data_IF_779548951424
#
_entry.id   IF_779548951424
#
_cell.length_a   1.000
_cell.length_b   1.000
_cell.length_c   1.000
_cell.angle_alpha   90.00
_cell.angle_beta   90.00
_cell.angle_gamma   90.00
#
_symmetry.space_group_name_H-M   'P 1'
#
loop_
_entity.id
_entity.type
_entity.pdbx_description
1 polymer ?
#
# COMPACT_ATOMS: atom_id res chain seq x y z
N UNK A 1 -2.68 7.61 23.24
CA UNK A 1 -2.25 6.77 25.02
C UNK A 1 -2.98 5.13 24.25
N UNK A 2 -2.11 3.82 24.41
CA UNK A 2 -2.83 2.44 24.64
C UNK A 2 -4.39 2.64 25.43
N UNK A 3 -4.58 3.53 26.67
CA UNK A 3 -5.38 3.09 27.67
C UNK A 3 -6.96 4.94 27.45
N UNK A 4 -6.07 5.64 26.42
CA UNK A 4 -6.94 7.13 26.37
C UNK A 4 -7.24 7.56 27.71
N UNK A 5 -6.16 7.99 28.46
CA UNK A 5 -6.16 8.56 30.00
C UNK A 5 -7.02 8.21 30.93
N UNK A 6 -7.72 6.65 30.70
CA UNK A 6 -8.50 5.82 31.77
C UNK A 6 -7.26 4.95 32.62
N UNK A 7 -5.74 5.02 32.79
CA UNK A 7 -4.61 4.66 33.55
C UNK A 7 -3.49 5.60 33.43
N UNK A 8 -3.02 6.16 34.48
CA UNK A 8 -2.09 6.53 34.97
C UNK A 8 -1.17 6.05 34.81
N UNK A 9 0.41 6.53 33.80
CA UNK A 9 1.86 5.78 33.69
C UNK A 9 2.26 6.39 34.89
N UNK A 10 2.75 6.28 35.67
CA UNK A 10 3.78 6.51 36.75
C UNK A 10 5.32 5.56 36.26
N UNK A 11 6.60 6.19 36.91
CA UNK A 11 7.78 5.28 36.87
C UNK A 11 7.86 4.51 38.28
N UNK A 12 8.93 3.38 37.79
CA UNK A 12 8.50 2.55 39.25
C UNK A 12 9.18 3.18 40.47
N UNK A 13 9.79 4.60 40.05
CA UNK A 13 10.81 5.31 40.95
C UNK A 13 9.64 6.27 41.64
N UNK A 14 8.74 7.00 40.84
CA UNK A 14 7.83 8.21 41.32
C UNK A 14 6.96 6.91 42.09
N UNK A 15 6.51 5.44 41.56
CA UNK A 15 5.44 5.13 42.40
C UNK A 15 5.71 4.26 43.30
N UNK A 16 7.38 3.51 43.74
CA UNK A 16 7.61 2.97 44.88
C UNK A 16 7.67 3.55 46.41
N UNK A 17 7.59 5.35 46.05
CA UNK A 17 7.96 6.27 47.33
C UNK A 17 5.92 5.77 47.94
N UNK A 18 5.45 6.01 46.47
CA UNK A 18 3.66 6.26 47.07
C UNK A 18 2.78 4.64 47.31
N UNK A 19 3.72 3.74 47.27
CA UNK A 19 2.93 2.44 47.71
C UNK A 19 4.23 1.71 48.64
N UNK A 20 4.75 1.78 49.84
CA UNK A 20 5.47 0.98 50.37
C UNK A 20 5.06 -0.37 50.92
N UNK A 21 3.98 -0.67 50.49
CA UNK A 21 3.54 -1.98 50.36
C UNK A 21 3.62 -2.69 49.56
N UNK A 22 4.67 -2.88 48.75
CA UNK A 22 4.80 -3.71 47.47
C UNK A 22 6.46 -3.72 47.14
N UNK A 23 7.24 -4.32 47.54
CA UNK A 23 8.68 -4.71 47.55
C UNK A 23 9.02 -4.09 46.59
N UNK A 24 10.34 -3.32 46.50
CA UNK A 24 11.24 -2.62 45.39
C UNK A 24 11.15 -3.33 44.05
N UNK A 25 11.65 -4.78 45.04
CA UNK A 25 12.22 -5.89 44.02
C UNK A 25 10.81 -6.33 42.41
N UNK A 26 10.22 -6.24 43.39
CA UNK A 26 8.78 -6.08 42.29
C UNK A 26 8.14 -5.23 41.38
N UNK A 27 9.10 -3.74 41.51
CA UNK A 27 8.38 -2.54 41.03
C UNK A 27 9.55 -2.87 39.86
N UNK A 28 10.78 -3.55 39.77
CA UNK A 28 12.23 -3.79 38.66
C UNK A 28 11.81 -4.47 37.94
N UNK A 29 10.90 -6.10 38.83
CA UNK A 29 11.04 -6.99 37.77
C UNK A 29 9.61 -7.22 36.90
N UNK A 30 8.70 -6.59 37.26
CA UNK A 30 7.30 -6.36 36.95
C UNK A 30 6.12 -5.56 36.73
N UNK A 31 5.90 -5.51 35.41
CA UNK A 31 4.25 -4.23 35.27
C UNK A 31 3.45 -4.28 36.93
N UNK A 32 3.09 -3.56 36.85
CA UNK A 32 2.22 -3.56 38.41
C UNK A 32 0.76 -2.85 37.80
N UNK A 33 -0.26 -3.29 37.98
CA UNK A 33 -1.50 -2.79 37.60
C UNK A 33 -2.22 -3.02 39.04
N UNK A 34 -2.67 -1.36 39.48
CA UNK A 34 -2.77 -1.21 40.63
C UNK A 34 -4.69 -0.83 40.28
N UNK A 35 -5.68 -1.63 40.59
CA UNK A 35 -7.58 -0.64 39.99
C UNK A 35 -7.92 0.01 41.98
N UNK A 36 -8.81 1.00 40.80
CA UNK A 36 -9.19 1.63 42.41
C UNK A 36 -9.90 1.21 43.51
N UNK A 37 -9.86 -0.18 43.13
CA UNK A 37 -10.51 -0.93 44.80
C UNK A 37 -9.42 -1.01 45.78
N UNK A 38 -7.96 -0.81 45.24
CA UNK A 38 -6.90 -0.93 46.10
C UNK A 38 -6.60 -2.92 45.73
N UNK A 39 -7.07 -3.52 44.77
CA UNK A 39 -6.67 -5.01 43.85
C UNK A 39 -5.21 -4.67 43.42
N UNK A 40 -4.40 -5.29 43.45
CA UNK A 40 -3.04 -5.20 42.76
C UNK A 40 -2.83 -6.43 41.70
N UNK A 41 -2.65 -6.45 40.69
CA UNK A 41 -2.26 -7.35 39.84
C UNK A 41 -0.76 -7.02 39.17
N UNK A 42 0.24 -8.20 38.94
CA UNK A 42 1.45 -8.45 38.67
C UNK A 42 1.65 -9.10 37.04
N UNK A 43 2.63 -8.87 36.38
CA UNK A 43 2.79 -9.78 35.31
C UNK A 43 2.16 -9.43 33.85
N UNK A 44 1.64 -10.36 33.51
CA UNK A 44 1.13 -10.22 32.35
C UNK A 44 -0.13 -10.52 32.35
N UNK A 45 -1.03 -10.36 34.08
CA UNK A 45 -2.21 -10.00 34.41
C UNK A 45 -2.57 -8.96 34.01
N UNK A 46 -1.51 -7.87 34.90
CA UNK A 46 -1.51 -6.90 34.83
C UNK A 46 -2.02 -6.13 33.93
N UNK A 47 -1.12 -6.61 31.87
CA UNK A 47 -1.26 -6.18 31.15
C UNK A 47 -2.29 -6.18 30.34
N UNK A 48 -3.14 -7.62 30.53
CA UNK A 48 -4.70 -7.70 29.89
C UNK A 48 -5.72 -6.99 31.02
N UNK A 49 -5.36 -7.14 32.30
CA UNK A 49 -6.31 -6.30 33.24
C UNK A 49 -6.40 -4.51 32.52
N UNK A 50 -5.71 -4.12 32.38
CA UNK A 50 -5.09 -2.51 31.82
C UNK A 50 -5.84 -2.28 30.41
N UNK A 51 -6.07 -3.14 29.74
CA UNK A 51 -6.85 -3.90 28.48
C UNK A 51 -7.97 -3.45 28.48
N UNK A 52 -8.55 -4.34 29.79
CA UNK A 52 -10.11 -4.22 29.92
C UNK A 52 -10.94 -2.56 29.49
N UNK A 53 -10.02 -1.29 29.67
CA UNK A 53 -10.49 0.21 30.10
C UNK A 53 -10.89 0.11 28.11
N UNK A 54 -10.41 -0.54 27.45
CA UNK A 54 -10.49 -0.61 25.84
C UNK A 54 -11.76 -1.04 25.24
N UNK A 55 -12.66 -1.04 24.78
CA UNK A 55 -13.68 -1.68 24.61
C UNK A 55 -13.34 -2.89 23.39
N UNK A 56 -12.49 -2.39 22.56
CA UNK A 56 -12.02 -2.94 21.58
C UNK A 56 -11.08 -3.98 21.62
N UNK A 57 -10.70 -4.33 23.30
CA UNK A 57 -9.80 -5.20 23.21
C UNK A 57 -10.28 -6.24 24.77
N UNK A 58 -11.45 -6.08 25.03
CA UNK A 58 -12.06 -6.64 26.16
C UNK A 58 -11.53 -8.03 26.27
N UNK A 59 -11.96 -8.83 24.83
CA UNK A 59 -11.76 -10.26 24.63
C UNK A 59 -10.68 -10.52 24.87
N UNK A 60 -9.46 -10.03 24.86
CA UNK A 60 -8.18 -10.42 25.58
C UNK A 60 -8.21 -10.54 26.92
N UNK A 61 -8.63 -9.65 27.86
CA UNK A 61 -8.79 -9.79 28.89
C UNK A 61 -9.77 -10.69 29.50
N UNK A 62 -11.07 -11.18 28.62
CA UNK A 62 -12.06 -12.23 28.48
C UNK A 62 -11.51 -13.65 28.43
N UNK A 63 -10.36 -13.83 27.29
CA UNK A 63 -9.36 -15.36 26.96
C UNK A 63 -8.45 -15.59 27.81
N UNK A 64 -8.07 -14.37 28.63
CA UNK A 64 -6.86 -14.52 30.05
C UNK A 64 -8.05 -15.38 31.09
N UNK A 65 -9.29 -15.29 31.41
CA UNK A 65 -9.86 -15.46 32.84
C UNK A 65 -10.75 -17.20 31.90
N UNK A 66 -11.03 -17.18 30.72
CA UNK A 66 -12.06 -18.44 30.17
C UNK A 66 -11.37 -19.07 29.31
N UNK A 67 -10.23 -19.08 28.32
CA UNK A 67 -9.32 -20.09 27.83
C UNK A 67 -8.47 -20.67 28.48
N UNK A 68 -8.93 -22.36 28.55
CA UNK A 68 -7.81 -23.27 29.82
C UNK A 68 -6.59 -22.87 29.01
N UNK A 69 -5.54 -22.72 29.74
CA UNK A 69 -4.11 -22.95 29.32
C UNK A 69 -3.31 -21.11 28.70
N UNK A 70 -4.56 -20.19 28.23
CA UNK A 70 -4.45 -19.13 27.75
C UNK A 70 -3.45 -18.08 28.99
N UNK A 71 -3.82 -18.73 30.49
CA UNK A 71 -3.02 -17.73 31.28
C UNK A 71 -1.48 -17.77 31.54
N UNK A 72 -1.56 -19.29 31.60
CA UNK A 72 -0.14 -20.14 32.07
C UNK A 72 0.82 -19.84 30.73
N UNK A 73 0.25 -19.85 29.44
CA UNK A 73 0.94 -19.26 28.24
C UNK A 73 1.57 -18.11 28.37
N UNK A 74 0.68 -17.16 28.51
CA UNK A 74 0.83 -15.59 28.74
C UNK A 74 1.90 -15.01 29.90
N UNK A 75 1.76 -15.91 30.86
CA UNK A 75 2.23 -15.42 31.87
C UNK A 75 3.76 -16.32 31.74
N UNK A 76 3.88 -17.65 31.10
CA UNK A 76 5.42 -17.95 30.52
C UNK A 76 6.27 -17.22 29.52
N UNK A 77 5.32 -16.53 28.54
CA UNK A 77 6.09 -15.59 27.52
C UNK A 77 6.24 -14.58 28.08
N UNK A 78 5.29 -13.94 29.12
CA UNK A 78 5.80 -12.42 29.65
C UNK A 78 6.93 -12.83 30.74
N UNK A 79 7.30 -14.10 31.56
CA UNK A 79 8.57 -13.96 32.25
C UNK A 79 9.54 -14.39 31.62
N UNK A 80 9.81 -14.69 30.36
CA UNK A 80 10.93 -15.13 29.49
C UNK A 80 10.85 -13.64 28.89
N UNK A 81 10.07 -12.85 28.80
CA UNK A 81 10.40 -11.15 28.22
C UNK A 81 10.94 -11.08 28.90
N UNK A 82 10.33 -11.05 30.13
CA UNK A 82 10.84 -9.82 31.97
C UNK A 82 12.02 -10.29 31.98
N UNK A 83 12.77 -11.45 32.27
CA UNK A 83 14.01 -11.88 32.82
C UNK A 83 14.69 -12.08 31.48
N UNK A 84 14.40 -11.56 29.88
CA UNK A 84 15.38 -11.67 28.94
C UNK A 84 15.05 -9.85 28.47
N UNK A 85 14.80 -9.06 29.13
CA UNK A 85 14.14 -7.39 29.06
C UNK A 85 15.35 -7.05 27.89
N UNK A 86 16.32 -6.62 28.65
CA UNK A 86 17.35 -6.57 27.37
C UNK A 86 17.89 -6.64 26.39
N UNK A 87 17.55 -8.04 25.56
CA UNK A 87 17.74 -8.77 25.01
C UNK A 87 16.49 -8.64 23.92
N UNK A 88 14.86 -9.07 24.22
CA UNK A 88 14.16 -8.85 23.76
C UNK A 88 14.15 -6.82 23.68
N UNK A 89 14.62 -5.84 24.66
CA UNK A 89 14.12 -4.92 23.85
C UNK A 89 15.64 -4.21 22.81
N UNK A 90 16.56 -4.77 22.99
CA UNK A 90 17.49 -4.83 22.13
C UNK A 90 16.72 -5.22 20.58
N UNK A 91 16.13 -6.63 20.27
CA UNK A 91 15.54 -6.89 19.31
C UNK A 91 14.71 -6.07 19.08
N UNK A 92 14.05 -5.48 19.89
CA UNK A 92 12.42 -4.14 19.42
C UNK A 92 13.49 -3.41 19.13
N UNK A 93 14.85 -2.88 19.24
CA UNK A 93 15.03 -1.38 19.03
C UNK A 93 15.60 -1.73 17.46
N UNK A 94 16.71 -3.17 17.31
CA UNK A 94 16.82 -3.24 16.20
C UNK A 94 16.34 -3.49 15.00
N UNK A 95 15.08 -3.91 15.14
CA UNK A 95 14.36 -4.74 14.71
C UNK A 95 13.40 -3.43 14.20
N UNK A 96 12.77 -2.42 14.80
CA UNK A 96 11.61 -1.22 15.08
C UNK A 96 11.88 -0.35 15.10
N UNK A 97 13.30 0.14 15.77
CA UNK A 97 13.52 1.53 16.11
C UNK A 97 13.71 2.08 17.76
N UNK A 98 14.18 2.93 18.02
CA UNK A 98 13.93 3.60 19.33
C UNK A 98 12.80 4.09 20.11
N UNK A 99 12.00 4.43 18.99
CA UNK A 99 10.66 5.38 18.66
C UNK A 99 9.39 3.77 18.38
N UNK A 100 8.26 3.76 19.24
CA UNK A 100 7.73 2.25 18.71
C UNK A 100 6.38 3.02 19.02
N UNK A 101 6.02 4.36 18.71
CA UNK A 101 5.02 5.13 18.30
C UNK A 101 4.84 4.98 17.05
N UNK A 102 3.29 4.68 16.97
CA UNK A 102 2.93 4.10 15.43
C UNK A 102 2.86 5.55 14.35
N UNK A 103 4.03 5.98 13.44
CA UNK A 103 4.29 6.86 12.80
C UNK A 103 2.87 6.98 12.01
N UNK A 104 2.51 8.40 12.14
CA UNK A 104 1.37 9.42 11.67
C UNK A 104 2.10 9.40 10.64
N UNK A 105 1.36 8.44 9.25
CA UNK A 105 1.99 8.58 8.11
C UNK A 105 0.88 9.94 7.39
N UNK A 106 0.58 10.52 7.83
CA UNK A 106 -0.63 11.87 7.14
C UNK A 106 0.54 12.23 5.89
N UNK A 107 1.68 12.50 6.51
CA UNK A 107 1.84 13.53 5.57
C UNK A 107 2.02 12.71 3.86
N UNK A 108 2.67 11.25 4.34
CA UNK A 108 3.02 10.36 3.25
C UNK A 108 1.95 10.35 2.89
N UNK A 109 1.04 9.84 3.17
CA UNK A 109 -0.60 9.73 2.14
C UNK A 109 -1.18 10.90 1.83
N UNK A 110 -0.69 11.67 2.26
CA UNK A 110 -1.49 13.36 1.35
C UNK A 110 -0.03 13.54 0.27
N UNK A 111 1.32 13.35 0.63
CA UNK A 111 2.32 13.33 -0.58
C UNK A 111 1.13 12.05 -1.98
N UNK A 112 1.32 11.12 -1.51
CA UNK A 112 1.03 9.75 -2.10
C UNK A 112 -0.10 9.94 -2.99
N UNK A 113 -1.43 10.73 -2.35
CA UNK A 113 -2.54 10.99 -2.68
C UNK A 113 -2.79 12.04 -4.52
N UNK A 114 -2.03 13.01 -4.02
CA UNK A 114 -1.58 14.33 -4.89
C UNK A 114 -0.89 13.50 -5.74
N UNK A 115 0.36 12.94 -5.68
CA UNK A 115 1.12 12.50 -6.51
C UNK A 115 0.01 11.46 -7.69
N UNK A 116 -0.85 10.82 -7.22
CA UNK A 116 -1.92 9.96 -7.95
C UNK A 116 -2.60 10.92 -8.40
N UNK A 117 -2.93 11.78 -8.42
CA UNK A 117 -3.78 13.09 -8.80
C UNK A 117 -3.09 13.37 -10.22
N UNK A 118 -1.72 14.01 -9.34
CA UNK A 118 -1.01 14.21 -10.85
C UNK A 118 -0.70 13.39 -11.74
N UNK A 119 -0.65 12.12 -11.83
CA UNK A 119 -0.49 10.63 -12.66
C UNK A 119 -2.00 10.82 -13.96
N UNK A 120 -3.30 10.88 -12.25
CA UNK A 120 -4.61 10.42 -13.43
C UNK A 120 -4.62 12.06 -14.43
N UNK A 121 -4.20 13.08 -14.15
CA UNK A 121 -4.21 14.52 -14.53
C UNK A 121 -3.73 14.41 -16.15
N UNK A 122 -2.17 13.88 -15.90
CA UNK A 122 -1.34 13.35 -17.01
C UNK A 122 -1.70 12.45 -17.96
N UNK A 123 -2.56 11.62 -17.55
CA UNK A 123 -3.26 10.79 -18.27
C UNK A 123 -4.27 10.72 -18.75
N UNK A 124 -5.53 11.70 -18.50
CA UNK A 124 -6.14 12.13 -18.71
C UNK A 124 -5.95 12.88 -19.93
N UNK A 125 -5.17 14.49 -19.66
CA UNK A 125 -4.78 14.97 -20.58
C UNK A 125 -4.18 14.80 -21.95
N UNK A 126 -3.09 13.36 -21.33
CA UNK A 126 -2.47 13.09 -22.46
C UNK A 126 -3.78 12.01 -23.49
N UNK A 127 -5.12 11.49 -23.15
CA UNK A 127 -5.61 10.88 -23.66
C UNK A 127 -6.50 11.86 -24.68
N UNK A 128 -6.81 12.59 -23.69
CA UNK A 128 -7.91 13.58 -24.30
C UNK A 128 -7.55 14.24 -25.64
N UNK A 129 -6.23 14.18 -25.96
CA UNK A 129 -5.56 14.78 -27.27
C UNK A 129 -6.18 14.15 -28.36
N UNK A 130 -5.89 12.59 -27.68
CA UNK A 130 -6.12 11.57 -28.84
C UNK A 130 -7.44 10.86 -28.96
N UNK A 131 -8.42 11.05 -28.25
CA UNK A 131 -9.78 10.38 -27.93
C UNK A 131 -10.01 10.54 -29.10
N UNK A 132 -10.51 11.54 -29.89
CA UNK A 132 -10.95 11.79 -31.08
C UNK A 132 -10.52 10.30 -31.87
N UNK A 133 -9.18 10.76 -31.95
CA UNK A 133 -8.55 9.69 -33.35
C UNK A 133 -8.85 8.34 -32.54
N UNK A 134 -8.82 8.02 -32.29
CA UNK A 134 -8.33 6.65 -31.20
C UNK A 134 -9.91 5.75 -31.22
N UNK A 135 -10.82 6.52 -30.14
CA UNK A 135 -12.32 5.44 -30.56
C UNK A 135 -13.20 6.63 -30.81
N UNK A 136 -13.38 7.93 -31.00
CA UNK A 136 -14.18 8.40 -30.95
C UNK A 136 -15.01 8.19 -32.38
N UNK A 137 -16.35 8.72 -32.91
CA UNK A 137 -16.88 8.34 -34.36
C UNK A 137 -16.37 8.05 -35.27
N UNK A 138 -14.86 8.80 -35.97
CA UNK A 138 -14.59 8.82 -36.69
C UNK A 138 -12.90 7.99 -36.85
N UNK A 139 -12.72 7.61 -35.58
CA UNK A 139 -11.68 6.90 -34.48
C UNK A 139 -11.11 5.13 -35.35
N UNK A 140 -10.03 5.36 -35.01
CA UNK A 140 -9.45 4.24 -35.68
C UNK A 140 -10.52 2.66 -34.97
N UNK A 141 -10.75 2.87 -34.09
CA UNK A 141 -11.79 1.66 -33.57
C UNK A 141 -13.04 2.61 -32.79
N UNK A 142 -13.60 2.83 -33.13
CA UNK A 142 -15.00 3.62 -32.77
C UNK A 142 -15.74 3.00 -31.27
N UNK A 143 -16.00 3.58 -30.49
CA UNK A 143 -16.82 2.52 -29.52
C UNK A 143 -18.12 2.84 -29.59
N UNK A 144 -18.72 3.51 -30.72
CA UNK A 144 -20.10 3.52 -31.39
C UNK A 144 -20.38 2.05 -31.70
N UNK A 145 -19.44 1.40 -32.64
CA UNK A 145 -19.41 0.20 -32.90
C UNK A 145 -18.87 -1.13 -32.09
N UNK A 146 -17.93 -0.62 -31.36
CA UNK A 146 -17.92 -1.81 -30.10
C UNK A 146 -18.71 -2.13 -29.58
N UNK A 147 -19.54 -1.56 -28.94
CA UNK A 147 -20.38 -1.66 -27.40
C UNK A 147 -21.58 -2.65 -28.30
N UNK A 148 -22.07 -2.06 -29.14
CA UNK A 148 -23.35 -2.86 -29.83
C UNK A 148 -23.00 -4.18 -30.59
N UNK A 149 -21.75 -4.33 -30.86
CA UNK A 149 -20.90 -5.37 -31.37
C UNK A 149 -21.07 -6.30 -30.58
N UNK A 150 -20.20 -5.69 -29.40
CA UNK A 150 -20.03 -6.20 -27.99
C UNK A 150 -21.24 -7.13 -26.96
N UNK A 151 -22.47 -5.89 -27.00
CA UNK A 151 -23.78 -6.83 -26.94
C UNK A 151 -24.50 -7.69 -27.71
N UNK A 152 -24.12 -7.41 -29.21
CA UNK A 152 -24.78 -8.46 -30.25
C UNK A 152 -24.01 -10.04 -29.77
N UNK A 153 -23.07 -9.92 -29.20
CA UNK A 153 -22.46 -11.90 -29.15
C UNK A 153 -22.66 -12.09 -27.73
N UNK A 154 -22.64 -11.01 -26.57
CA UNK A 154 -22.57 -11.39 -25.34
C UNK A 154 -24.18 -11.38 -24.62
N UNK A 155 -24.55 -10.91 -24.84
CA UNK A 155 -26.30 -10.08 -25.01
C UNK A 155 -26.31 -9.31 -23.35
N UNK A 156 -26.86 -9.78 -22.41
CA UNK A 156 -27.01 -8.84 -21.35
C UNK A 156 -25.79 -9.41 -20.47
N UNK A 157 -25.43 -10.53 -20.48
CA UNK A 157 -23.66 -10.23 -19.55
C UNK A 157 -22.53 -9.52 -20.35
N UNK A 158 -23.00 -8.05 -21.16
CA UNK A 158 -21.98 -7.56 -21.73
C UNK A 158 -21.72 -6.74 -20.94
N UNK A 159 -22.17 -6.13 -19.62
CA UNK A 159 -23.14 -4.98 -19.17
C UNK A 159 -22.05 -5.37 -17.82
N UNK A 160 -21.78 -6.81 -17.47
CA UNK A 160 -21.14 -7.14 -16.13
C UNK A 160 -19.99 -7.00 -16.52
N UNK A 161 -19.61 -7.71 -18.19
CA UNK A 161 -18.04 -8.36 -18.61
C UNK A 161 -17.47 -6.31 -18.77
N UNK A 162 -18.19 -5.83 -19.36
CA UNK A 162 -17.31 -4.41 -19.66
C UNK A 162 -18.26 -3.19 -18.98
N UNK A 163 -17.79 -3.29 -18.05
CA UNK A 163 -18.53 -2.18 -17.06
C UNK A 163 -18.17 -0.79 -17.36
N UNK A 164 -18.22 -0.24 -17.95
CA UNK A 164 -18.14 1.12 -18.57
C UNK A 164 -19.33 2.30 -18.83
N UNK A 165 -19.35 3.38 -18.47
CA UNK A 165 -19.96 4.63 -18.66
C UNK A 165 -21.01 4.84 -19.89
N UNK A 166 -20.09 4.38 -21.01
CA UNK A 166 -20.06 4.15 -22.44
C UNK A 166 -21.16 3.67 -22.88
N UNK A 167 -22.15 2.90 -22.45
CA UNK A 167 -22.91 2.68 -22.54
C UNK A 167 -24.24 3.13 -22.29
N UNK A 168 -24.21 4.18 -21.42
CA UNK A 168 -24.96 5.24 -21.11
C UNK A 168 -25.47 6.04 -22.64
N UNK A 169 -24.08 6.52 -22.91
CA UNK A 169 -24.09 7.56 -24.07
C UNK A 169 -22.42 6.98 -25.07
N UNK A 170 -22.30 6.92 -25.96
CA UNK A 170 -20.84 6.96 -26.58
C UNK A 170 -20.87 8.10 -27.83
N UNK A 171 -21.11 9.16 -28.08
CA UNK A 171 -20.68 9.97 -28.59
C UNK A 171 -19.68 10.78 -28.38
N UNK A 172 -18.94 11.18 -28.91
CA UNK A 172 -17.15 12.29 -28.71
C UNK A 172 -17.75 13.12 -27.65
N UNK A 173 -19.47 14.33 -27.78
CA UNK A 173 -18.87 14.79 -26.68
C UNK A 173 -19.23 14.54 -24.93
N UNK A 174 -20.02 13.03 -25.26
CA UNK A 174 -19.65 12.16 -23.83
C UNK A 174 -18.19 11.62 -23.29
N UNK A 175 -17.14 11.35 -24.29
CA UNK A 175 -16.21 11.01 -24.28
C UNK A 175 -15.23 12.11 -23.96
N UNK A 176 -15.53 13.47 -24.66
CA UNK A 176 -14.46 14.64 -24.08
C UNK A 176 -15.27 15.09 -22.53
N UNK A 177 -16.62 14.83 -22.47
CA UNK A 177 -16.94 15.03 -20.60
C UNK A 177 -16.13 13.91 -19.66
N UNK A 178 -16.21 12.42 -19.88
CA UNK A 178 -15.64 11.60 -18.89
C UNK A 178 -13.84 12.40 -19.30
N UNK A 179 -13.23 12.83 -20.24
CA UNK A 179 -11.56 12.97 -20.02
C UNK A 179 -11.56 14.30 -18.85
N UNK A 180 -12.33 15.37 -19.58
CA UNK A 180 -12.51 16.60 -18.92
C UNK A 180 -12.73 16.39 -17.50
N UNK A 181 -14.31 16.02 -17.48
CA UNK A 181 -14.65 15.27 -15.98
C UNK A 181 -13.27 14.66 -15.20
N UNK A 182 -12.41 13.71 -15.68
CA UNK A 182 -10.92 13.32 -14.80
C UNK A 182 -10.32 14.37 -14.83
N UNK A 183 -9.92 15.21 -15.84
CA UNK A 183 -9.26 16.41 -15.29
C UNK A 183 -9.22 17.15 -14.22
N UNK A 184 -10.60 17.65 -13.65
CA UNK A 184 -11.52 18.51 -13.08
C UNK A 184 -11.07 17.33 -11.63
N UNK A 185 -11.71 15.99 -11.44
CA UNK A 185 -11.31 15.45 -10.31
C UNK A 185 -10.23 15.38 -10.14
N UNK A 186 -9.31 14.86 -11.22
CA UNK A 186 -7.62 15.25 -10.81
C UNK A 186 -7.39 16.37 -10.08
N UNK A 187 -7.75 17.56 -10.42
CA UNK A 187 -6.90 18.95 -9.48
C UNK A 187 -7.63 18.93 -8.23
N UNK A 188 -9.13 18.27 -7.62
CA UNK A 188 -9.44 18.22 -6.62
C UNK A 188 -8.93 17.16 -5.77
N UNK A 189 -8.40 16.14 -6.33
CA UNK A 189 -7.54 15.13 -5.23
C UNK A 189 -6.46 15.93 -5.28
N UNK A 190 -5.66 16.30 -6.23
CA UNK A 190 -4.07 17.28 -6.21
C UNK A 190 -4.79 18.00 -4.92
N UNK A 191 -5.71 19.13 -5.14
CA UNK A 191 -5.78 19.89 -3.55
C UNK A 191 -6.42 19.73 -2.45
N UNK A 192 -6.80 17.72 -2.65
CA UNK A 192 -7.48 17.53 -0.99
C UNK A 192 -8.87 17.95 -1.16
N UNK A 193 -9.38 17.83 -2.01
CA UNK A 193 -11.16 17.94 -2.15
C UNK A 193 -11.51 16.85 -2.36
N UNK A 194 -12.07 16.49 -1.22
CA UNK A 194 -13.15 15.48 -1.26
C UNK A 194 -12.39 14.13 -1.80
N UNK A 195 -11.27 13.89 -0.97
CA UNK A 195 -10.25 13.06 -2.56
C UNK A 195 -10.71 11.11 -2.01
N UNK A 196 -11.55 10.93 -1.19
CA UNK A 196 -12.65 9.60 -1.26
C UNK A 196 -13.16 9.65 -2.48
N UNK A 197 -14.63 10.47 -2.39
CA UNK A 197 -15.08 10.75 -3.68
C UNK A 197 -14.14 11.07 -5.28
N UNK A 198 -13.48 11.73 -4.96
CA UNK A 198 -12.60 11.92 -6.21
C UNK A 198 -11.89 10.77 -6.78
N UNK A 199 -11.37 9.78 -6.29
CA UNK A 199 -10.79 8.81 -6.61
C UNK A 199 -11.64 7.56 -7.17
N UNK A 200 -13.09 7.61 -6.18
CA UNK A 200 -14.30 6.86 -7.01
C UNK A 200 -14.42 7.38 -8.19
N UNK A 201 -14.63 8.25 -8.42
CA UNK A 201 -15.46 9.02 -9.70
C UNK A 201 -13.94 9.00 -10.49
N UNK A 202 -12.71 9.45 -10.25
CA UNK A 202 -11.99 8.64 -10.94
C UNK A 202 -11.42 7.61 -12.01
N UNK A 203 -11.97 6.75 -10.70
CA UNK A 203 -11.24 5.23 -10.93
C UNK A 203 -12.86 4.74 -12.11
N UNK A 204 -14.07 5.59 -11.76
CA UNK A 204 -15.05 4.81 -12.46
C UNK A 204 -14.77 5.67 -14.24
N UNK A 205 -14.36 6.41 -14.10
CA UNK A 205 -13.89 7.63 -15.35
C UNK A 205 -13.07 6.93 -16.46
N UNK A 206 -11.83 6.46 -15.58
CA UNK A 206 -10.51 6.16 -16.35
C UNK A 206 -11.25 4.55 -16.56
N UNK A 207 -12.04 3.63 -16.12
CA UNK A 207 -12.33 2.00 -16.25
C UNK A 207 -12.86 2.21 -17.50
N UNK A 208 -14.03 3.43 -17.28
CA UNK A 208 -14.83 3.55 -18.73
C UNK A 208 -14.19 4.00 -20.06
N UNK A 209 -13.36 4.75 -20.03
CA UNK A 209 -12.73 4.94 -20.72
C UNK A 209 -11.17 3.84 -21.01
N UNK A 210 -10.70 3.15 -20.28
CA UNK A 210 -9.69 2.05 -20.47
C UNK A 210 -10.89 0.67 -21.22
N UNK A 211 -11.90 0.22 -20.81
CA UNK A 211 -12.99 -0.47 -21.45
C UNK A 211 -13.61 0.06 -22.85
N UNK A 212 -13.30 1.16 -23.03
CA UNK A 212 -13.71 2.21 -24.48
C UNK A 212 -13.12 1.58 -25.62
N UNK A 213 -11.12 1.87 -24.95
CA UNK A 213 -9.99 2.16 -25.37
C UNK A 213 -9.46 0.92 -26.06
N UNK A 214 -10.27 -0.23 -25.73
CA UNK A 214 -9.63 -1.37 -25.85
C UNK A 214 -7.98 -1.42 -26.19
N UNK A 215 -8.00 -2.06 -27.29
CA UNK A 215 -6.17 -2.37 -27.27
C UNK A 215 -5.68 -1.50 -26.96
N UNK A 216 -5.97 -0.01 -27.16
CA UNK A 216 -5.24 1.07 -27.03
C UNK A 216 -4.96 1.31 -25.30
N UNK A 217 -5.79 0.95 -24.27
CA UNK A 217 -5.73 1.30 -22.56
C UNK A 217 -5.73 0.03 -22.04
N UNK A 218 -5.38 -1.13 -22.47
CA UNK A 218 -4.87 -2.71 -22.50
C UNK A 218 -3.66 -2.64 -21.91
N UNK A 219 -2.72 -1.33 -21.29
CA UNK A 219 -1.38 -1.29 -20.86
C UNK A 219 -1.58 -1.69 -19.64
N UNK A 220 -0.64 -2.31 -19.02
CA UNK A 220 0.21 -2.64 -17.53
C UNK A 220 -0.09 -1.24 -16.82
N UNK A 221 0.16 -0.15 -17.48
CA UNK A 221 0.47 1.13 -16.55
C UNK A 221 -1.07 1.66 -16.61
N UNK A 222 -1.93 1.35 -17.48
CA UNK A 222 -3.40 1.65 -17.28
C UNK A 222 -4.01 1.10 -16.30
N UNK A 223 -3.76 -0.56 -16.06
CA UNK A 223 -4.27 -1.27 -15.03
C UNK A 223 -4.03 -1.26 -13.20
N UNK A 224 -2.39 -0.83 -13.65
CA UNK A 224 -1.67 -0.74 -12.56
C UNK A 224 -2.34 0.64 -11.94
N UNK A 225 -2.86 1.39 -12.77
CA UNK A 225 -3.12 2.93 -12.50
C UNK A 225 -4.53 2.94 -11.77
N UNK A 226 -5.67 2.29 -12.75
CA UNK A 226 -6.95 1.53 -11.84
C UNK A 226 -6.95 0.59 -10.02
N UNK A 227 -5.88 -0.22 -10.71
CA UNK A 227 -6.04 -0.81 -9.29
C UNK A 227 -5.23 -0.26 -8.16
N UNK A 228 -4.52 0.99 -8.54
CA UNK A 228 -3.54 2.02 -7.60
C UNK A 228 -4.52 3.02 -7.33
N UNK A 229 -5.46 3.11 -7.94
CA UNK A 229 -6.23 4.02 -7.94
C UNK A 229 -7.46 3.60 -6.83
N UNK A 230 -7.82 2.48 -6.91
CA UNK A 230 -9.14 2.00 -6.20
C UNK A 230 -8.24 1.41 -5.01
N UNK A 231 -7.29 1.37 -4.70
CA UNK A 231 -7.05 0.40 -3.02
C UNK A 231 -6.54 2.14 -2.56
N UNK A 232 -6.42 2.96 -3.56
CA UNK A 232 -5.98 4.41 -2.47
C UNK A 232 -7.64 4.87 -1.89
N UNK A 233 -8.78 4.63 -2.32
CA UNK A 233 -10.30 4.97 -2.00
C UNK A 233 -10.20 4.75 -0.48
N UNK A 234 -9.55 3.13 -0.27
CA UNK A 234 -9.80 3.16 1.17
C UNK A 234 -8.44 3.30 2.30
N UNK A 235 -7.61 4.16 1.66
CA UNK A 235 -6.32 5.04 2.15
C UNK A 235 -6.89 6.62 2.73
N UNK A 236 -7.71 6.84 1.67
CA UNK A 236 -7.99 8.07 1.43
C UNK A 236 -9.00 8.51 2.64
N UNK A 237 -8.91 9.83 3.24
CA UNK A 237 -10.24 10.42 4.29
C UNK A 237 -11.52 10.67 3.35
N UNK A 238 -12.69 10.08 4.29
CA UNK A 238 -14.00 10.14 3.34
C UNK A 238 -14.80 11.52 3.91
N UNK A 239 -13.76 12.59 3.69
CA UNK A 239 -14.32 14.14 4.09
C UNK A 239 -14.13 14.97 2.77
N UNK A 240 -15.10 15.69 2.74
CA UNK A 240 -14.85 16.90 1.76
C UNK A 240 -13.64 17.78 1.69
N UNK A 241 -13.37 18.73 3.26
CA UNK A 241 -12.40 19.07 3.12
C UNK A 241 -11.50 18.46 4.63
N UNK A 242 -10.45 17.93 4.33
CA UNK A 242 -9.75 17.22 5.60
C UNK A 242 -8.90 17.90 6.05
N UNK A 243 -9.35 18.39 7.68
CA UNK A 243 -8.49 19.23 8.41
C UNK A 243 -7.24 18.81 8.60
N UNK A 244 -6.35 19.39 8.48
CA UNK A 244 -4.51 19.05 9.01
C UNK A 244 -4.89 18.34 10.38
N UNK A 245 -4.52 17.89 11.00
CA UNK A 245 -4.32 17.24 12.64
C UNK A 245 -5.37 16.74 12.93
N UNK A 246 -6.96 16.31 12.43
CA UNK A 246 -7.64 15.60 12.90
C UNK A 246 -8.26 14.56 11.51
N UNK A 247 -6.77 13.58 11.16
CA UNK A 247 -6.87 13.02 9.91
C UNK A 247 -7.16 11.49 10.87
N UNK A 248 -7.94 11.04 10.14
CA UNK A 248 -8.22 9.20 10.82
C UNK A 248 -6.88 8.78 10.60
N UNK A 249 -6.83 7.47 11.51
CA UNK A 249 -5.66 7.17 11.74
C UNK A 249 -5.61 6.31 9.98
N UNK A 250 -4.72 5.73 8.96
CA UNK A 250 -4.45 4.98 7.90
C UNK A 250 -4.96 3.64 8.08
N UNK A 251 -5.76 3.23 6.89
CA UNK A 251 -6.23 1.91 6.89
C UNK A 251 -5.12 1.30 6.95
N UNK A 252 -4.55 -0.03 8.29
CA UNK A 252 -3.52 -0.45 7.81
C UNK A 252 -3.54 -1.67 6.53
N UNK A 253 -4.91 -2.19 6.31
CA UNK A 253 -5.58 -3.02 4.91
C UNK A 253 -5.11 -2.69 3.86
N UNK A 254 -5.66 -0.90 3.66
CA UNK A 254 -5.20 -0.02 2.27
C UNK A 254 -3.81 -0.53 2.37
N UNK A 255 -3.00 -0.10 3.19
CA UNK A 255 -1.28 0.13 2.93
C UNK A 255 -1.14 -1.33 2.70
N UNK A 256 -1.39 -2.50 3.50
CA UNK A 256 -0.98 -3.74 3.20
C UNK A 256 -1.63 -4.30 1.53
N UNK A 257 -2.94 -3.71 1.21
CA UNK A 257 -2.62 -4.31 -0.32
C UNK A 257 -1.95 -3.10 -1.05
N UNK A 258 -1.84 -1.76 -0.94
CA UNK A 258 -0.76 -1.36 -1.71
C UNK A 258 0.14 -1.92 -2.01
N UNK A 259 0.85 -2.53 -0.55
CA UNK A 259 2.36 -3.30 -0.36
C UNK A 259 1.93 -4.59 -1.68
N UNK A 260 1.38 -5.36 -1.54
CA UNK A 260 0.54 -6.29 -2.17
C UNK A 260 0.97 -6.18 -3.66
N UNK A 261 0.75 -4.86 -4.03
CA UNK A 261 -0.07 -3.93 -5.49
C UNK A 261 2.04 -4.13 -5.84
N UNK A 262 2.38 -3.28 -4.77
CA UNK A 262 3.70 -3.28 -5.51
C UNK A 262 4.78 -4.50 -5.32
N UNK A 263 4.62 -5.04 -4.30
CA UNK A 263 5.35 -7.02 -4.70
C UNK A 263 4.75 -7.37 -5.83
N UNK A 264 3.49 -7.62 -6.75
CA UNK A 264 3.04 -8.05 -7.69
C UNK A 264 3.41 -7.28 -8.67
N UNK A 265 3.36 -6.13 -8.32
CA UNK A 265 3.94 -5.41 -10.23
C UNK A 265 5.69 -5.73 -9.94
N UNK A 266 6.89 -5.70 -9.03
CA UNK A 266 7.72 -6.00 -9.00
C UNK A 266 8.06 -7.39 -9.30
N UNK A 267 7.27 -8.04 -9.01
CA UNK A 267 7.48 -9.72 -8.95
C UNK A 267 7.26 -10.34 -10.36
N UNK A 268 5.69 -9.61 -10.82
CA UNK A 268 5.15 -9.92 -12.33
C UNK A 268 6.03 -9.80 -13.17
N UNK A 269 7.02 -8.37 -12.99
CA UNK A 269 7.65 -8.04 -13.74
C UNK A 269 8.81 -8.83 -14.36
N UNK A 270 9.52 -9.17 -13.02
CA UNK A 270 10.46 -10.21 -13.47
C UNK A 270 10.28 -11.77 -13.70
N UNK A 271 8.91 -12.26 -13.06
CA UNK A 271 8.26 -13.69 -13.71
C UNK A 271 8.34 -13.44 -15.11
N UNK A 272 7.37 -12.86 -15.55
CA UNK A 272 7.03 -13.10 -17.00
C UNK A 272 7.82 -12.90 -17.77
N UNK A 273 9.10 -12.37 -17.53
CA UNK A 273 10.19 -12.82 -18.46
C UNK A 273 10.78 -14.18 -18.80
N UNK A 274 11.01 -14.68 -17.47
CA UNK A 274 11.38 -15.87 -17.41
C UNK A 274 10.32 -16.76 -17.59
N UNK A 275 8.93 -16.84 -17.60
CA UNK A 275 7.88 -17.69 -18.19
C UNK A 275 7.23 -17.20 -20.26
N UNK A 276 8.30 -15.87 -19.92
CA UNK A 276 7.79 -15.17 -21.98
C UNK A 276 7.96 -16.55 -22.89
N UNK A 277 9.09 -17.20 -22.62
CA UNK A 277 8.89 -18.39 -23.61
C UNK A 277 10.30 -17.96 -24.39
N UNK A 278 11.07 -16.72 -24.56
CA UNK A 278 12.40 -16.43 -25.27
C UNK A 278 12.90 -16.51 -24.40
N UNK A 279 14.11 -17.54 -24.89
CA UNK A 279 15.31 -18.00 -24.49
C UNK A 279 16.47 -16.71 -23.74
N UNK A 280 16.35 -16.06 -24.25
CA UNK A 280 16.96 -14.62 -24.04
C UNK A 280 17.49 -14.10 -22.65
N UNK A 281 16.00 -14.26 -21.96
CA UNK A 281 15.96 -14.15 -20.39
C UNK A 281 16.93 -15.09 -19.73
N UNK A 282 16.78 -16.15 -19.76
CA UNK A 282 17.80 -17.69 -19.50
C UNK A 282 18.69 -17.65 -20.02
N UNK A 283 19.21 -17.38 -20.94
CA UNK A 283 20.86 -17.33 -21.61
C UNK A 283 21.24 -15.68 -20.95
N UNK A 284 20.39 -14.66 -20.49
CA UNK A 284 20.65 -13.58 -19.76
C UNK A 284 21.12 -12.38 -20.95
N UNK A 285 21.09 -12.54 -22.69
CA UNK A 285 21.10 -12.15 -23.45
C UNK A 285 20.29 -11.09 -24.11
N UNK A 286 19.24 -11.14 -23.18
CA UNK A 286 17.69 -9.88 -23.57
C UNK A 286 18.20 -8.50 -23.58
N UNK A 287 19.49 -8.20 -22.73
CA UNK A 287 20.12 -6.62 -23.07
C UNK A 287 20.82 -6.61 -24.44
N UNK A 288 21.04 -7.92 -24.83
CA UNK A 288 21.82 -7.27 -26.54
C UNK A 288 20.56 -6.86 -27.73
N UNK A 289 19.59 -7.15 -27.28
CA UNK A 289 18.29 -6.97 -28.26
C UNK A 289 17.51 -5.64 -27.65
N UNK A 290 17.49 -5.31 -26.35
CA UNK A 290 16.69 -4.59 -25.59
C UNK A 290 17.22 -2.87 -25.55
N UNK A 291 18.49 -2.66 -25.99
CA UNK A 291 18.46 -1.37 -25.74
C UNK A 291 18.24 -0.76 -27.54
N UNK A 292 17.92 -1.80 -27.93
CA UNK A 292 17.42 -1.27 -29.49
C UNK A 292 16.15 -1.23 -30.05
N UNK A 293 15.07 -1.77 -28.95
CA UNK A 293 14.20 -2.61 -29.46
C UNK A 293 12.88 -1.55 -28.64
N UNK A 294 13.48 -0.91 -27.22
CA UNK A 294 12.64 -0.40 -26.03
C UNK A 294 12.13 0.68 -26.79
N UNK A 295 10.38 0.53 -26.59
CA UNK A 295 9.40 1.96 -26.88
C UNK A 295 10.23 3.28 -27.02
N UNK A 296 11.04 3.66 -25.97
CA UNK A 296 11.26 5.12 -25.90
C UNK A 296 13.20 4.96 -25.67
N UNK A 297 13.80 4.85 -26.87
CA UNK A 297 15.48 4.79 -27.11
C UNK A 297 15.80 5.97 -26.43
N UNK A 298 16.73 6.02 -25.35
CA UNK A 298 17.86 7.06 -24.90
C UNK A 298 18.87 7.45 -26.15
N UNK A 299 19.33 8.16 -26.24
CA UNK A 299 20.49 8.66 -26.21
C UNK A 299 21.66 7.59 -25.77
N UNK A 300 21.44 7.22 -24.76
CA UNK A 300 21.97 6.72 -23.44
C UNK A 300 22.21 4.95 -24.02
N UNK A 301 21.27 4.58 -24.82
CA UNK A 301 20.90 3.19 -24.80
C UNK A 301 21.77 3.19 -25.99
N UNK A 302 22.48 3.49 -27.06
CA UNK A 302 23.36 3.35 -28.00
C UNK A 302 25.06 3.08 -26.83
N UNK A 303 25.41 3.98 -26.05
CA UNK A 303 26.74 3.28 -25.26
C UNK A 303 26.16 2.42 -24.55
N UNK A 304 25.30 1.93 -23.69
CA UNK A 304 24.90 0.76 -23.17
C UNK A 304 24.57 -0.32 -24.28
N UNK A 305 24.78 -0.15 -25.26
CA UNK A 305 24.16 -1.41 -25.58
C UNK A 305 26.29 -1.62 -26.25
N UNK A 306 26.79 -1.26 -26.37
CA UNK A 306 28.31 -0.66 -26.94
C UNK A 306 29.06 -1.41 -25.01
N UNK A 307 28.84 -1.62 -24.32
CA UNK A 307 29.39 -2.33 -23.37
C UNK A 307 29.74 -3.54 -23.10
N UNK A 308 30.35 -3.95 -22.50
CA UNK A 308 31.07 -5.37 -22.62
C UNK A 308 29.98 -6.55 -22.08
N UNK A 309 29.85 -7.58 -23.22
CA UNK A 309 29.11 -8.54 -22.89
C UNK A 309 28.69 -8.98 -21.41
N UNK A 310 29.65 -9.03 -20.40
CA UNK A 310 29.68 -9.28 -19.09
C UNK A 310 29.05 -8.54 -18.41
N UNK A 311 28.70 -7.41 -18.65
CA UNK A 311 28.24 -6.37 -18.12
C UNK A 311 26.84 -6.37 -18.14
N UNK A 312 26.12 -6.72 -19.64
CA UNK A 312 25.14 -6.73 -19.90
C UNK A 312 24.21 -8.04 -19.16
N UNK A 313 25.41 -8.98 -19.33
CA UNK A 313 24.82 -10.14 -18.88
C UNK A 313 24.59 -10.01 -17.02
N UNK A 314 25.57 -9.10 -16.73
CA UNK A 314 25.50 -9.53 -15.06
C UNK A 314 23.87 -8.46 -14.96
N UNK A 315 23.82 -7.30 -15.88
CA UNK A 315 22.81 -5.86 -15.75
C UNK A 315 21.30 -7.23 -15.57
N UNK A 316 21.47 -8.22 -16.81
CA UNK A 316 20.36 -8.93 -17.01
C UNK A 316 20.03 -9.79 -15.36
N UNK A 317 20.67 -10.22 -15.20
CA UNK A 317 20.78 -11.12 -13.59
C UNK A 317 20.60 -10.32 -12.97
N UNK A 318 20.91 -9.25 -12.19
CA UNK A 318 20.77 -8.14 -11.59
C UNK A 318 19.13 -7.77 -11.80
N UNK A 319 18.91 -7.53 -12.77
CA UNK A 319 17.24 -7.29 -12.92
C UNK A 319 16.43 -7.79 -12.65
N UNK A 320 16.56 -9.70 -12.95
CA UNK A 320 15.72 -10.47 -12.26
C UNK A 320 16.26 -10.35 -10.97
N UNK A 321 17.13 -10.67 -10.13
CA UNK A 321 16.96 -10.51 -8.69
C UNK A 321 16.59 -9.39 -7.79
N UNK A 322 16.51 -8.26 -8.71
CA UNK A 322 15.92 -7.05 -8.52
C UNK A 322 14.26 -7.02 -8.05
N UNK A 323 14.22 -7.94 -9.33
CA UNK A 323 12.11 -8.13 -9.80
C UNK A 323 12.00 -9.30 -9.00
N UNK A 324 12.49 -10.05 -8.56
CA UNK A 324 11.59 -11.69 -8.44
C UNK A 324 12.36 -11.67 -6.55
N UNK A 325 13.74 -11.36 -5.59
CA UNK A 325 13.75 -11.88 -4.83
C UNK A 325 13.66 -9.94 -4.25
N UNK A 326 14.04 -9.32 -4.67
CA UNK A 326 13.84 -7.82 -3.65
C UNK A 326 12.83 -7.77 -2.87
N UNK A 327 11.57 -7.51 -3.89
CA UNK A 327 10.62 -7.45 -3.36
C UNK A 327 9.72 -8.43 -2.28
N UNK A 328 10.54 -9.39 -1.89
CA UNK A 328 10.25 -10.59 -0.59
C UNK A 328 10.43 -9.55 0.68
N UNK A 329 11.48 -9.04 0.53
CA UNK A 329 11.43 -8.08 1.56
C UNK A 329 10.96 -6.67 1.71
N UNK A 330 9.85 -6.19 1.19
CA UNK A 330 8.65 -5.12 1.41
C UNK A 330 8.13 -5.56 2.56
N UNK A 331 8.02 -7.18 3.36
CA UNK A 331 7.51 -7.57 4.41
C UNK A 331 8.40 -7.83 5.32
N UNK A 332 9.80 -7.44 5.61
CA UNK A 332 10.57 -7.20 6.53
C UNK A 332 10.35 -6.03 7.81
N UNK A 333 11.13 -6.30 8.78
CA UNK A 333 11.01 -5.20 9.65
C UNK A 333 11.60 -4.45 9.10
N UNK A 334 11.40 -2.95 9.62
CA UNK A 334 12.25 -1.74 9.01
C UNK A 334 13.32 -1.65 8.82
N UNK A 335 13.82 -2.07 9.92
CA UNK A 335 15.50 -1.86 9.60
C UNK A 335 16.40 -3.03 8.44
N UNK A 336 15.51 -3.77 8.17
CA UNK A 336 15.93 -5.05 6.84
C UNK A 336 15.71 -3.76 5.65
N UNK A 337 14.32 -3.11 5.94
CA UNK A 337 13.97 -2.47 4.56
C UNK A 337 15.05 -1.20 4.34
N UNK A 338 16.01 -0.13 5.27
CA UNK A 338 16.75 0.55 5.32
C UNK A 338 18.00 -0.05 4.00
N UNK A 339 18.50 -1.36 4.99
CA UNK A 339 19.67 -2.14 3.79
C UNK A 339 19.22 -2.31 2.60
N UNK A 340 18.06 -3.03 1.88
CA UNK A 340 17.34 -2.99 0.63
C UNK A 340 17.11 -1.56 0.40
N UNK A 341 16.31 -0.57 1.04
CA UNK A 341 16.73 1.08 0.40
C UNK A 341 18.12 1.40 0.18
N UNK A 342 18.95 0.98 0.82
CA UNK A 342 20.77 1.76 0.81
C UNK A 342 21.52 0.78 -0.21
N UNK A 343 20.66 0.05 -1.28
CA UNK A 343 20.96 -0.76 -2.03
C UNK A 343 20.26 0.21 -3.69
N UNK A 344 18.96 1.17 -3.30
CA UNK A 344 18.65 1.69 -4.33
C UNK A 344 18.76 3.84 -4.64
N UNK A 345 19.64 3.78 -3.28
CA UNK A 345 20.23 5.27 -3.26
C UNK A 345 21.44 5.51 -3.37
N UNK A 346 22.50 4.38 -3.42
CA UNK A 346 23.77 4.31 -3.52
C UNK A 346 24.16 4.01 -4.98
N UNK A 347 23.82 3.89 -6.02
CA UNK A 347 23.87 3.73 -6.85
C UNK A 347 23.78 4.65 -7.84
#
# INVERSE_FOLDING_TARGET
>A
EITRDAVDYATSQESAERFPEIPREQFERSLIYIETDGSVFLGAEAVFRSLRCRSSRKWLAWSYDHVPGFAAVSESLYRIIAFNRRFASAITRLLWGDDVRPPAYFVARRSFLRALGLIFLIAFVSLWVQIDGLIGSNGIIPVSEFLPAARAQLGDRALSILPTLCWLNSSDAFLHFLCGGGVVLSLLLIFGIAPALSLVALVVFYLSLTIAGQTFLSFQWDILLLETGFFSIFLAPWRLWPKRGVDPPVSRAALFLLKVLLFKLMVMSGVVKLTSGDDSWWNLTALDYHYWSQPLPTIFSWWADQSPEWFKKFSVAFCLVVEIIVPLFIWAPRRCLHVGFSFFCRS
#
